data_IF_157701867601
#
_entry.id   IF_157701867601
#
_cell.length_a   1.000
_cell.length_b   1.000
_cell.length_c   1.000
_cell.angle_alpha   90.00
_cell.angle_beta   90.00
_cell.angle_gamma   90.00
#
_symmetry.space_group_name_H-M   'P 1'
#
loop_
_entity.id
_entity.type
_entity.pdbx_description
1 polymer ?
#
# COMPACT_ATOMS: atom_id res chain seq x y z
N UNK A 1 11.56 -17.44 -12.44
CA UNK A 1 11.09 -16.20 -12.74
C UNK A 1 11.27 -14.95 -12.24
N UNK A 2 11.35 -13.37 -12.46
CA UNK A 2 12.12 -12.51 -11.86
C UNK A 2 10.85 -12.46 -11.00
N UNK A 3 11.14 -12.01 -9.83
CA UNK A 3 10.12 -11.62 -8.51
C UNK A 3 9.30 -10.21 -9.09
N UNK A 4 8.07 -10.12 -9.24
CA UNK A 4 7.24 -9.50 -9.51
C UNK A 4 7.53 -8.13 -7.93
N UNK A 5 7.82 -7.05 -8.04
CA UNK A 5 7.92 -5.85 -6.65
C UNK A 5 6.12 -5.09 -7.33
N UNK A 6 5.87 -4.51 -6.04
CA UNK A 6 4.58 -3.86 -6.17
C UNK A 6 4.41 -2.96 -4.27
N UNK A 7 4.52 -1.57 -5.20
CA UNK A 7 4.08 -0.79 -4.28
C UNK A 7 3.33 -0.89 -3.71
N UNK A 8 2.22 -0.14 -2.51
CA UNK A 8 1.40 0.24 -1.84
C UNK A 8 1.35 1.63 -0.99
N UNK A 9 0.59 2.60 -1.46
CA UNK A 9 1.02 3.96 -0.68
C UNK A 9 -0.22 4.71 -0.38
N UNK A 10 -0.07 4.54 0.83
CA UNK A 10 -1.20 5.60 1.68
C UNK A 10 -0.97 6.66 1.29
N UNK A 11 -1.72 7.79 0.67
CA UNK A 11 -0.69 8.83 0.77
C UNK A 11 -1.20 10.11 2.03
N UNK A 12 -1.75 9.25 3.01
CA UNK A 12 -1.84 10.63 4.00
C UNK A 12 -0.87 11.28 4.67
N UNK A 13 -0.77 12.62 5.72
CA UNK A 13 0.23 13.08 6.40
C UNK A 13 1.38 12.28 7.12
N UNK A 14 0.13 10.97 7.68
CA UNK A 14 1.46 10.26 8.14
C UNK A 14 1.22 9.02 7.47
N UNK A 15 1.42 8.88 6.14
CA UNK A 15 1.16 7.79 5.41
C UNK A 15 2.52 7.01 5.23
N UNK A 16 2.08 6.47 4.86
CA UNK A 16 3.79 5.21 4.23
C UNK A 16 3.92 4.72 2.51
N UNK A 17 4.92 4.08 2.42
CA UNK A 17 5.41 3.29 1.41
C UNK A 17 5.43 1.77 2.05
N UNK A 18 4.78 0.61 1.31
CA UNK A 18 4.85 -0.83 1.24
C UNK A 18 5.80 -1.18 -0.13
N UNK A 19 6.35 -2.07 0.25
CA UNK A 19 6.98 -3.12 -1.07
C UNK A 19 6.59 -4.36 -0.73
N UNK A 20 6.08 -4.94 -1.33
CA UNK A 20 5.63 -6.50 -1.28
C UNK A 20 6.06 -7.43 -2.79
N UNK A 21 6.98 -8.40 -2.67
CA UNK A 21 7.30 -9.40 -3.55
C UNK A 21 6.36 -10.59 -3.39
N UNK A 22 6.52 -10.92 -5.31
CA UNK A 22 5.38 -12.10 -5.35
C UNK A 22 5.72 -13.52 -5.33
N UNK A 23 7.02 -13.76 -4.48
CA UNK A 23 7.86 -14.97 -4.07
C UNK A 23 7.72 -14.66 -2.42
N UNK A 24 7.22 -14.09 -1.97
CA UNK A 24 6.90 -13.75 -0.16
C UNK A 24 7.96 -14.46 0.76
N UNK A 25 9.51 -14.12 0.01
CA UNK A 25 10.71 -14.17 0.44
C UNK A 25 11.42 -13.10 0.81
N UNK A 26 10.41 -12.09 1.61
CA UNK A 26 11.52 -11.21 2.14
C UNK A 26 11.25 -11.22 3.73
N UNK A 27 12.79 -11.33 4.34
CA UNK A 27 12.72 -11.43 5.93
C UNK A 27 12.14 -9.99 6.36
N UNK A 28 11.85 -9.08 5.50
CA UNK A 28 11.44 -8.41 6.41
C UNK A 28 10.53 -7.48 5.44
N UNK A 29 9.46 -6.77 5.50
CA UNK A 29 8.24 -6.10 5.00
C UNK A 29 9.53 -4.64 5.22
N UNK A 30 9.45 -3.97 3.86
CA UNK A 30 10.00 -2.85 3.36
C UNK A 30 8.94 -1.77 3.14
N UNK A 31 8.93 -0.39 4.32
CA UNK A 31 7.80 0.10 4.85
C UNK A 31 8.64 1.65 4.76
N UNK A 32 8.01 2.57 4.34
CA UNK A 32 8.80 3.86 4.65
C UNK A 32 8.02 4.81 4.86
N UNK A 33 8.01 5.54 5.86
CA UNK A 33 6.71 6.73 6.33
C UNK A 33 7.16 8.01 5.73
N UNK A 34 5.79 8.42 5.08
CA UNK A 34 6.09 9.56 4.13
C UNK A 34 6.02 11.16 4.66
N UNK A 35 6.03 10.87 6.36
CA UNK A 35 5.75 12.09 7.23
C UNK A 35 7.21 12.85 7.19
N UNK A 36 7.59 14.39 6.74
CA UNK A 36 7.99 15.03 6.87
C UNK A 36 9.53 14.46 6.19
N UNK A 37 9.06 13.40 4.65
CA UNK A 37 9.97 13.59 3.78
C UNK A 37 10.04 13.94 2.12
N UNK A 38 10.84 14.29 1.88
CA UNK A 38 11.44 15.29 0.37
C UNK A 38 10.76 14.48 -0.37
N UNK A 39 10.63 14.71 -1.51
CA UNK A 39 10.16 14.11 -2.79
C UNK A 39 11.47 13.53 -3.14
N UNK A 40 12.52 13.65 -3.04
CA UNK A 40 13.87 12.80 -3.55
C UNK A 40 14.25 11.76 -2.73
N UNK A 41 13.79 12.05 -0.84
CA UNK A 41 13.56 10.98 -0.48
C UNK A 41 12.96 9.52 -0.78
N UNK A 42 11.72 10.12 -1.26
CA UNK A 42 10.77 9.13 -1.34
C UNK A 42 11.16 7.98 -2.91
N UNK A 43 11.62 9.47 -3.62
CA UNK A 43 11.83 8.84 -5.58
C UNK A 43 13.52 7.81 -5.32
N UNK A 44 14.43 8.26 -4.20
CA UNK A 44 15.53 7.46 -3.90
C UNK A 44 15.01 5.87 -3.08
N UNK A 45 14.21 6.02 -2.28
CA UNK A 45 13.81 5.01 -2.22
C UNK A 45 12.80 4.18 -2.44
N UNK A 46 11.97 4.37 -3.30
CA UNK A 46 11.56 3.79 -4.25
C UNK A 46 12.09 3.49 -5.36
N UNK A 47 13.36 3.78 -5.88
CA UNK A 47 14.77 3.56 -6.49
C UNK A 47 15.45 2.34 -6.56
N UNK A 48 15.65 2.19 -4.66
CA UNK A 48 16.16 0.71 -4.43
C UNK A 48 15.18 -0.49 -4.75
N UNK A 49 14.10 -0.37 -4.71
CA UNK A 49 13.41 -1.61 -5.19
C UNK A 49 12.67 -1.68 -5.95
N UNK A 50 12.63 -0.40 -6.86
CA UNK A 50 12.07 -0.56 -8.14
C UNK A 50 10.86 -0.89 -8.41
N UNK A 51 10.49 -0.60 -7.65
CA UNK A 51 9.12 -1.69 -8.40
C UNK A 51 8.48 -1.53 -9.63
N UNK A 52 7.89 -2.69 -9.89
CA UNK A 52 6.99 -3.18 -11.53
C UNK A 52 5.58 -2.37 -11.44
N UNK A 53 5.38 -1.97 -10.26
CA UNK A 53 4.02 -1.69 -9.98
C UNK A 53 3.88 -0.65 -9.39
N UNK A 54 2.94 0.22 -8.92
CA UNK A 54 2.74 1.03 -7.72
C UNK A 54 0.98 1.57 -8.22
N UNK A 55 0.57 1.36 -6.69
CA UNK A 55 -0.76 1.20 -6.40
C UNK A 55 -0.78 2.52 -5.14
N UNK A 56 -1.59 3.22 -5.44
CA UNK A 56 -2.05 4.53 -4.66
C UNK A 56 -3.57 4.41 -3.89
N UNK A 57 -3.54 4.76 -3.05
CA UNK A 57 -5.26 4.79 -2.35
C UNK A 57 -5.76 6.35 -3.21
N UNK A 58 -6.97 5.99 -3.52
CA UNK A 58 -7.79 7.10 -3.76
C UNK A 58 -8.66 7.33 -2.66
N UNK A 59 -7.91 8.70 -2.23
CA UNK A 59 -8.79 9.96 -1.42
C UNK A 59 -8.94 10.79 -2.02
N UNK A 60 -10.65 11.07 -1.39
CA UNK A 60 -10.71 12.47 -1.78
C UNK A 60 -10.71 13.47 -0.54
N UNK A 61 -11.11 14.47 -0.87
CA UNK A 61 -11.46 15.78 -0.02
C UNK A 61 -12.42 15.18 1.38
N UNK A 62 -11.85 15.16 2.05
CA UNK A 62 -12.74 14.60 3.73
C UNK A 62 -13.76 15.81 4.18
N UNK A 63 -14.96 15.86 4.18
CA UNK A 63 -15.70 16.70 4.60
C UNK A 63 -15.28 17.14 6.12
N UNK A 64 -15.35 18.48 6.14
CA UNK A 64 -15.03 18.94 7.76
C UNK A 64 -13.49 18.98 7.93
N UNK A 65 -12.35 19.00 7.16
CA UNK A 65 -11.20 19.55 7.13
C UNK A 65 -11.49 20.97 6.55
N UNK A 66 -10.16 21.72 7.07
CA UNK A 66 -10.39 22.80 7.08
C UNK A 66 -9.63 23.10 5.55
N UNK A 67 -9.68 24.26 5.20
CA UNK A 67 -9.15 24.32 3.50
C UNK A 67 -8.18 24.28 3.22
N UNK A 68 -7.26 24.89 4.28
CA UNK A 68 -6.01 24.55 4.03
C UNK A 68 -5.13 23.13 4.32
N UNK A 69 -5.94 22.48 4.92
CA UNK A 69 -5.96 21.02 5.43
C UNK A 69 -5.90 20.19 3.65
N UNK A 70 -6.90 20.50 3.36
CA UNK A 70 -7.34 19.76 1.97
C UNK A 70 -6.61 20.50 0.74
N UNK A 71 -6.07 21.81 0.94
CA UNK A 71 -5.28 22.40 -0.13
C UNK A 71 -3.68 21.44 0.00
N UNK A 72 -3.28 20.78 1.25
CA UNK A 72 -2.02 20.50 1.56
C UNK A 72 -2.13 18.85 1.15
N UNK A 73 -3.23 18.00 1.60
CA UNK A 73 -3.59 17.10 1.21
C UNK A 73 -3.45 16.75 -0.65
N UNK A 74 -4.55 17.82 -1.10
CA UNK A 74 -4.41 17.48 -2.43
C UNK A 74 -2.55 17.71 -2.75
N UNK A 75 -1.76 18.89 -3.05
CA UNK A 75 -0.76 18.72 -2.90
C UNK A 75 0.33 17.98 -3.41
N UNK A 76 -0.13 17.08 -1.94
CA UNK A 76 0.84 16.21 -1.35
C UNK A 76 0.26 14.54 -2.53
N UNK A 77 -1.08 14.53 -2.55
CA UNK A 77 -1.60 13.36 -3.76
C UNK A 77 -0.92 13.64 -5.25
N UNK A 78 -1.47 14.84 -5.56
CA UNK A 78 -0.55 15.23 -6.83
C UNK A 78 0.79 15.27 -7.23
N UNK A 79 1.79 15.67 -5.81
CA UNK A 79 2.99 15.48 -5.84
C UNK A 79 2.86 13.79 -5.81
N UNK A 80 2.91 12.86 -5.27
CA UNK A 80 3.39 11.56 -5.25
C UNK A 80 2.58 11.15 -6.66
N UNK A 81 1.36 11.09 -7.34
CA UNK A 81 0.98 10.71 -8.49
C UNK A 81 2.17 11.58 -9.46
N UNK A 82 2.69 12.44 -9.61
CA UNK A 82 3.14 13.06 -10.78
C UNK A 82 4.72 12.11 -10.58
N UNK A 83 5.14 11.79 -9.48
CA UNK A 83 6.67 11.75 -9.37
C UNK A 83 6.51 9.73 -9.79
N UNK A 84 5.03 9.42 -9.09
CA UNK A 84 4.95 7.66 -9.57
C UNK A 84 4.90 7.23 -10.83
N UNK A 85 4.44 8.79 -11.56
CA UNK A 85 4.04 8.29 -13.19
C UNK A 85 5.40 8.45 -14.27
N UNK A 86 6.41 9.12 -13.60
CA UNK A 86 7.65 9.54 -14.03
C UNK A 86 8.77 8.24 -13.45
N UNK A 87 8.14 7.91 -12.27
CA UNK A 87 9.09 7.06 -11.81
C UNK A 87 8.92 5.47 -12.66
N UNK A 88 7.44 5.12 -13.38
CA UNK A 88 7.11 3.99 -13.51
C UNK A 88 6.79 4.32 -15.47
N UNK A 89 8.14 4.73 -16.30
CA UNK A 89 8.12 5.06 -17.10
C UNK A 89 7.41 3.79 -18.44
N UNK A 90 5.85 3.99 -18.36
CA UNK A 90 5.55 2.70 -19.19
C UNK A 90 4.65 1.73 -18.24
N UNK A 91 4.44 2.56 -17.10
CA UNK A 91 3.16 2.04 -16.40
C UNK A 91 2.88 2.62 -15.11
N UNK A 92 1.91 3.66 -15.21
CA UNK A 92 1.25 4.73 -14.99
C UNK A 92 1.11 4.47 -13.11
N UNK A 93 0.92 4.58 -12.04
CA UNK A 93 0.29 3.67 -10.95
C UNK A 93 -0.90 4.06 -11.13
N UNK A 94 -1.57 3.14 -10.69
CA UNK A 94 -2.74 2.62 -10.76
C UNK A 94 -3.57 2.88 -8.95
N UNK A 95 -4.96 3.25 -8.91
CA UNK A 95 -5.34 3.86 -7.78
C UNK A 95 -6.74 2.77 -7.24
N UNK A 96 -6.62 2.71 -6.19
CA UNK A 96 -7.39 1.72 -5.40
C UNK A 96 -8.49 2.52 -4.50
N UNK A 97 -9.60 2.74 -4.15
CA UNK A 97 -10.51 3.37 -3.00
C UNK A 97 -10.35 2.31 -1.44
N UNK A 98 -10.48 3.36 -0.85
CA UNK A 98 -9.79 2.66 0.60
C UNK A 98 -11.55 1.55 1.21
N UNK A 99 -12.49 1.51 0.22
CA UNK A 99 -13.77 0.39 0.75
C UNK A 99 -13.17 -0.66 -0.41
N UNK A 100 -12.56 -0.67 -1.53
CA UNK A 100 -12.50 -1.97 -2.03
C UNK A 100 -10.99 -2.42 -1.39
N UNK A 101 -10.30 -2.09 -1.07
CA UNK A 101 -9.13 -2.99 -0.56
C UNK A 101 -9.56 -3.17 0.93
N UNK A 102 -9.90 -2.72 1.71
CA UNK A 102 -10.76 -2.76 2.71
C UNK A 102 -11.31 -4.32 3.16
N UNK A 103 -12.34 -4.22 1.95
CA UNK A 103 -13.31 -5.34 1.65
C UNK A 103 -12.54 -6.76 1.49
N UNK A 104 -11.54 -6.62 0.13
CA UNK A 104 -10.49 -7.56 -0.09
C UNK A 104 -9.79 -8.32 1.14
N UNK A 105 -9.24 -7.28 2.06
CA UNK A 105 -8.55 -7.29 3.21
C UNK A 105 -9.60 -8.13 4.06
N UNK A 106 -10.70 -7.92 4.07
CA UNK A 106 -11.81 -9.06 4.84
C UNK A 106 -12.10 -7.88 6.77
N UNK A 107 -11.90 -6.76 6.19
CA UNK A 107 -12.46 -5.59 7.03
C UNK A 107 -14.27 -5.68 7.29
N UNK A 108 -14.54 -5.66 8.32
CA UNK A 108 -16.06 -5.83 9.01
C UNK A 108 -16.98 -4.94 8.98
N UNK A 109 -15.49 -3.80 10.25
CA UNK A 109 -15.52 -2.68 11.24
C UNK A 109 -16.43 -1.58 10.55
N UNK A 110 -16.81 -1.10 11.11
CA UNK A 110 -16.95 0.87 10.74
C UNK A 110 -16.30 2.32 11.35
N UNK A 111 -16.03 2.54 10.87
CA UNK A 111 -15.28 4.19 11.48
C UNK A 111 -14.18 3.75 12.49
N UNK A 112 -13.84 4.59 13.69
CA UNK A 112 -12.63 4.34 14.24
C UNK A 112 -12.13 3.32 14.81
N UNK A 113 -12.70 1.98 14.64
CA UNK A 113 -12.43 0.25 14.41
C UNK A 113 -11.37 0.36 13.67
N UNK A 114 -11.90 0.24 11.90
CA UNK A 114 -10.92 0.02 11.13
C UNK A 114 -9.49 -0.10 11.29
N UNK A 115 -9.05 0.92 11.48
CA UNK A 115 -7.87 1.24 11.57
C UNK A 115 -6.83 -0.47 13.07
N UNK A 116 -7.60 -0.29 13.63
CA UNK A 116 -7.00 -1.60 14.24
C UNK A 116 -7.43 -2.63 14.26
N UNK A 117 -8.68 -3.01 13.19
CA UNK A 117 -8.71 -4.28 12.39
C UNK A 117 -8.11 -4.24 11.51
N UNK A 118 -7.85 -3.11 10.78
CA UNK A 118 -6.51 -3.32 9.71
C UNK A 118 -5.11 -3.90 10.01
N UNK A 119 -4.47 -3.00 11.05
CA UNK A 119 -3.20 -3.52 11.76
C UNK A 119 -3.46 -4.74 12.33
N UNK A 120 -4.78 -5.12 12.93
CA UNK A 120 -4.42 -6.71 13.07
C UNK A 120 -4.57 -7.84 11.81
N UNK A 121 -5.16 -7.59 10.81
CA UNK A 121 -5.04 -8.37 9.52
C UNK A 121 -3.81 -8.18 9.09
N UNK A 122 -3.06 -6.95 9.18
CA UNK A 122 -1.61 -6.57 8.82
C UNK A 122 -0.60 -7.49 9.38
N UNK A 123 -0.94 -7.45 10.87
CA UNK A 123 -0.11 -8.28 11.79
C UNK A 123 -0.40 -9.61 11.74
N UNK A 124 -1.08 -10.70 11.09
CA UNK A 124 -1.30 -11.99 10.98
C UNK A 124 -0.79 -11.89 10.04
N UNK A 125 -1.15 -11.75 8.24
CA UNK A 125 -0.54 -11.97 7.24
C UNK A 125 1.10 -11.72 7.03
N UNK A 126 1.48 -10.48 7.89
CA UNK A 126 2.67 -10.17 7.63
C UNK A 126 3.09 -9.49 9.56
N UNK A 127 3.63 -10.99 9.57
CA UNK A 127 3.97 -10.83 11.34
C UNK A 127 5.27 -10.06 11.26
N UNK A 128 6.59 -9.84 10.35
CA UNK A 128 7.91 -9.75 10.48
C UNK A 128 7.61 -8.05 9.67
N UNK A 129 6.62 -7.29 9.69
CA UNK A 129 6.01 -6.21 9.55
C UNK A 129 6.20 -5.06 10.72
N UNK A 130 6.83 -4.10 10.23
CA UNK A 130 6.83 -3.17 11.83
C UNK A 130 6.17 -1.98 11.37
N UNK A 131 4.48 -2.57 12.20
CA UNK A 131 3.70 -1.52 11.84
C UNK A 131 3.84 -0.59 13.78
N UNK A 132 4.44 -0.81 14.36
CA UNK A 132 4.59 -0.06 15.22
C UNK A 132 5.75 0.70 15.59
N UNK A 133 5.49 1.98 16.25
CA UNK A 133 6.72 2.64 16.72
C UNK A 133 7.26 2.56 18.05
N UNK A 134 8.59 3.42 18.21
CA UNK A 134 9.48 2.78 19.26
C UNK A 134 8.52 3.16 20.49
N UNK A 135 7.78 3.46 20.69
CA UNK A 135 6.47 3.76 22.02
C UNK A 135 5.03 2.53 22.24
N UNK A 136 5.45 2.10 21.18
CA UNK A 136 3.85 1.26 21.21
C UNK A 136 3.01 1.36 20.30
N UNK A 137 2.86 2.33 19.89
CA UNK A 137 1.84 3.36 19.22
C UNK A 137 1.81 3.15 17.75
N UNK A 138 0.68 2.54 17.25
CA UNK A 138 0.58 1.90 15.73
C UNK A 138 0.34 3.18 15.19
N UNK A 139 1.13 2.61 13.80
CA UNK A 139 1.82 3.55 12.81
C UNK A 139 0.30 2.83 11.58
N UNK A 140 -0.58 3.76 11.75
CA UNK A 140 -1.59 3.54 10.97
C UNK A 140 -1.31 3.53 9.41
N UNK A 141 -0.59 4.51 9.17
CA UNK A 141 -0.26 4.36 7.74
C UNK A 141 0.07 3.29 7.03
N UNK A 142 1.53 2.98 8.23
CA UNK A 142 2.29 1.62 7.55
C UNK A 142 1.07 0.42 7.09
N UNK A 143 0.16 0.39 8.46
CA UNK A 143 -0.70 -0.91 8.02
C UNK A 143 -1.92 -0.76 6.54
N UNK A 144 -1.72 0.68 6.30
CA UNK A 144 -2.89 0.99 5.03
C UNK A 144 -2.16 0.61 4.08
N UNK A 145 -0.61 1.07 4.26
CA UNK A 145 0.14 0.80 2.85
C UNK A 145 0.83 -0.50 2.58
N UNK A 146 0.71 -0.95 3.66
CA UNK A 146 0.86 -2.87 3.04
C UNK A 146 -0.21 -3.31 3.00
N UNK A 147 -1.58 -3.29 3.27
CA UNK A 147 -2.92 -3.68 2.80
C UNK A 147 -2.95 -3.30 1.53
N UNK A 148 -2.79 -1.86 1.21
CA UNK A 148 -2.65 -1.75 -0.55
C UNK A 148 -1.74 -2.19 -0.79
N UNK A 149 -0.57 -2.56 -0.98
CA UNK A 149 0.34 -2.99 -1.48
C UNK A 149 0.01 -4.91 -1.87
N UNK A 150 -0.76 -5.24 -0.53
CA UNK A 150 -1.20 -6.57 -0.20
C UNK A 150 -2.41 -7.02 -1.12
N UNK A 151 -3.28 -5.94 -1.67
CA UNK A 151 -4.98 -5.87 -2.43
C UNK A 151 -4.02 -6.15 -4.12
N UNK A 152 -3.06 -4.94 -4.10
CA UNK A 152 -2.40 -4.80 -5.61
C UNK A 152 -1.56 -6.23 -6.19
N UNK A 153 -0.85 -6.96 -5.21
CA UNK A 153 -0.44 -8.36 -4.93
C UNK A 153 -1.14 -9.04 -5.70
N UNK A 154 -2.22 -9.54 -5.05
CA UNK A 154 -3.14 -10.33 -5.88
C UNK A 154 -3.86 -9.85 -6.42
N UNK A 155 -4.47 -8.34 -7.34
CA UNK A 155 -4.51 -8.06 -8.51
C UNK A 155 -3.84 -8.10 -9.81
N UNK A 156 -2.48 -7.41 -9.19
CA UNK A 156 -1.75 -8.29 -10.03
C UNK A 156 -1.55 -9.58 -11.19
N UNK A 157 -1.32 -10.88 -9.93
CA UNK A 157 -1.14 -11.93 -10.22
C UNK A 157 -2.49 -12.22 -10.75
N UNK A 158 -3.86 -11.92 -10.06
CA UNK A 158 -4.75 -12.16 -11.04
C UNK A 158 -4.82 -12.04 -12.51
N UNK A 159 -4.67 -10.68 -13.12
CA UNK A 159 -4.70 -10.36 -14.25
C UNK A 159 -3.72 -11.16 -14.93
N UNK A 160 -1.98 -11.30 -14.50
CA UNK A 160 -0.89 -11.87 -15.07
C UNK A 160 -1.50 -13.32 -15.73
N UNK A 161 -2.04 -13.98 -14.32
CA UNK A 161 -2.98 -15.48 -15.02
C UNK A 161 -4.16 -15.53 -15.52
N UNK A 162 -5.03 -14.58 -15.55
CA UNK A 162 -6.76 -14.93 -16.22
C UNK A 162 -7.39 -15.43 -15.26
N UNK A 163 -7.36 -14.99 -13.91
CA UNK A 163 -7.51 -15.22 -12.33
C UNK A 163 -8.90 -14.75 -11.99
N UNK A 164 -9.69 -15.37 -11.52
CA UNK A 164 -10.49 -14.43 -10.69
C UNK A 164 -10.17 -13.64 -9.38
N UNK A 165 -10.12 -11.89 -9.21
CA UNK A 165 -9.67 -11.86 -8.32
C UNK A 165 -9.94 -11.64 -6.85
N UNK A 166 -9.88 -12.92 -6.06
CA UNK A 166 -10.42 -13.15 -4.98
C UNK A 166 -9.79 -13.47 -4.11
N UNK A 167 -9.47 -13.47 -2.51
CA UNK A 167 -8.59 -14.03 -1.59
C UNK A 167 -8.32 -15.07 -1.94
N UNK A 168 -9.13 -16.33 -1.83
CA UNK A 168 -8.80 -17.60 -1.50
C UNK A 168 -8.17 -18.27 -3.31
N UNK A 169 -8.93 -17.64 -4.55
CA UNK A 169 -7.88 -18.26 -5.24
C UNK A 169 -6.32 -17.47 -5.60
N UNK A 170 -6.36 -17.19 -5.35
CA UNK A 170 -4.69 -16.46 -5.26
C UNK A 170 -3.96 -16.99 -4.39
N UNK A 171 -4.46 -17.12 -2.87
CA UNK A 171 -3.69 -17.75 -1.76
C UNK A 171 -3.60 -19.76 -2.40
N UNK A 172 -4.43 -20.04 -3.12
CA UNK A 172 -4.55 -21.42 -3.81
C UNK A 172 -3.22 -21.64 -4.80
N UNK A 173 -3.61 -20.33 -5.80
CA UNK A 173 -2.48 -20.12 -6.35
C UNK A 173 -0.84 -20.18 -5.68
N UNK A 174 -0.43 -19.39 -5.15
CA UNK A 174 0.70 -19.28 -4.44
C UNK A 174 1.21 -20.57 -3.63
N UNK A 175 0.36 -21.47 -3.23
CA UNK A 175 0.82 -22.45 -2.54
C UNK A 175 0.90 -23.84 -3.33
N UNK A 176 0.61 -23.73 -4.70
CA UNK A 176 0.93 -24.40 -5.65
C UNK A 176 3.04 -24.19 -6.13
N UNK A 177 3.31 -23.22 -5.78
CA UNK A 177 4.61 -23.10 -6.57
C UNK A 177 5.72 -23.14 -5.61
N UNK A 178 5.32 -23.63 -4.08
CA UNK A 178 6.32 -24.45 -3.28
C UNK A 178 6.21 -26.06 -3.56
#
# INVERSE_FOLDING_TARGET
MKPMLIAGIDPGANGAICVLSSTGSAPQVPLFDLKNKTPWEIDSWLFTYQPSFIWIEDVHSMHGMSAKSNFSFGRNIGMLHGMCEVFCSGCPPETVTPKVWQKFAGVTVKGKAIKKQVAKIANTLYPAANLYGKRGGLLDGRADALMIAHYALHHQICKTYDMECNVTSTYKFLSKEE
#
